data_IF_305559979422
#
_entry.id   IF_305559979422
#
_cell.length_a   1.000
_cell.length_b   1.000
_cell.length_c   1.000
_cell.angle_alpha   90.00
_cell.angle_beta   90.00
_cell.angle_gamma   90.00
#
_symmetry.space_group_name_H-M   'P 1'
#
loop_
_entity.id
_entity.type
_entity.pdbx_description
1 polymer ?
#
# COMPACT_ATOMS: atom_id res chain seq x y z
N UNK A 1 15.49 3.20 -2.83
CA UNK A 1 13.92 2.68 -1.83
C UNK A 1 14.05 3.53 -0.57
N UNK A 2 14.62 3.67 0.21
CA UNK A 2 14.79 4.23 1.39
C UNK A 2 14.02 5.26 1.91
N UNK A 3 14.11 6.16 1.07
CA UNK A 3 13.47 7.49 0.86
C UNK A 3 12.10 7.78 0.44
N UNK A 4 10.97 7.03 -0.50
CA UNK A 4 10.24 6.71 -0.67
C UNK A 4 8.94 6.22 0.48
N UNK A 5 9.58 5.31 0.83
CA UNK A 5 8.61 4.65 2.23
C UNK A 5 9.10 4.99 3.39
N UNK A 6 10.28 6.03 3.73
CA UNK A 6 10.29 7.34 4.73
C UNK A 6 8.98 8.45 4.03
N UNK A 7 8.56 9.00 2.98
CA UNK A 7 7.93 10.09 2.78
C UNK A 7 6.56 9.36 3.18
N UNK A 8 5.88 7.91 2.31
CA UNK A 8 4.94 7.12 2.46
C UNK A 8 4.52 7.61 3.83
N UNK A 9 5.26 6.95 4.97
CA UNK A 9 4.72 6.78 6.43
C UNK A 9 4.54 7.77 6.74
N UNK A 10 5.82 8.68 6.59
CA UNK A 10 5.74 10.41 7.13
C UNK A 10 4.10 10.83 6.74
N UNK A 11 3.68 10.64 5.75
CA UNK A 11 2.35 11.30 5.39
C UNK A 11 1.27 10.90 5.87
N UNK A 12 1.62 9.16 6.35
CA UNK A 12 0.71 8.44 7.03
C UNK A 12 0.22 8.42 8.01
N UNK A 13 1.32 8.68 8.78
CA UNK A 13 1.11 9.49 10.37
C UNK A 13 0.83 10.42 10.28
N UNK A 14 0.93 11.32 9.71
CA UNK A 14 0.15 12.76 9.92
C UNK A 14 -1.10 13.00 9.81
N UNK A 15 -1.37 12.23 9.03
CA UNK A 15 -3.07 11.99 8.47
C UNK A 15 -3.26 10.95 9.44
N UNK A 16 -3.08 10.59 10.37
CA UNK A 16 -3.77 9.79 11.24
C UNK A 16 -3.84 8.46 10.60
N UNK A 17 -3.70 7.38 9.61
CA UNK A 17 -3.70 6.32 9.30
C UNK A 17 -2.50 5.16 10.16
N UNK A 18 -3.25 4.47 10.15
CA UNK A 18 -2.86 3.55 11.27
C UNK A 18 -2.75 2.03 10.54
N UNK A 19 -2.10 0.94 11.24
CA UNK A 19 -2.23 -0.33 10.56
C UNK A 19 -1.35 -0.80 9.46
N UNK A 20 -0.54 0.54 8.71
CA UNK A 20 0.27 0.05 7.83
C UNK A 20 0.63 -0.86 7.14
N UNK A 21 0.71 -1.26 5.76
CA UNK A 21 0.83 -2.44 5.21
C UNK A 21 1.78 -1.75 3.84
N UNK A 22 2.79 -2.51 3.88
CA UNK A 22 3.65 -2.54 2.02
C UNK A 22 3.39 -3.16 1.24
N UNK A 23 3.51 -2.98 0.22
CA UNK A 23 3.49 -3.60 -1.24
C UNK A 23 4.56 -3.17 -2.24
N UNK A 24 5.24 -3.98 -2.25
CA UNK A 24 6.51 -3.64 -3.41
C UNK A 24 6.48 -4.61 -4.15
N UNK A 25 6.48 -3.97 -5.92
CA UNK A 25 6.92 -4.69 -6.72
C UNK A 25 8.18 -4.43 -7.46
N UNK A 26 8.99 -5.11 -6.71
CA UNK A 26 10.62 -4.57 -6.91
C UNK A 26 10.88 -5.26 -8.61
N UNK A 27 11.20 -4.69 -9.19
CA UNK A 27 11.68 -5.29 -10.45
C UNK A 27 10.24 -5.42 -11.71
N UNK A 28 9.43 -5.08 -11.39
CA UNK A 28 8.42 -4.72 -12.16
C UNK A 28 7.84 -3.57 -12.97
N UNK A 29 7.75 -3.83 -14.56
CA UNK A 29 7.63 -2.19 -14.92
C UNK A 29 6.07 -2.30 -15.05
N UNK A 30 5.76 -0.89 -14.97
CA UNK A 30 4.16 -0.26 -14.54
C UNK A 30 3.54 -0.49 -16.30
N UNK A 31 3.90 -1.08 -17.06
CA UNK A 31 3.29 -1.74 -18.60
C UNK A 31 1.93 -2.73 -17.93
N UNK A 32 1.52 -3.62 -16.94
CA UNK A 32 0.35 -4.13 -16.91
C UNK A 32 0.51 -4.35 -15.43
N UNK A 33 -0.72 -5.02 -15.05
CA UNK A 33 -1.22 -5.00 -13.52
C UNK A 33 -0.65 -6.16 -12.90
N UNK A 34 -0.28 -6.91 -14.13
CA UNK A 34 0.30 -8.57 -13.34
C UNK A 34 1.62 -8.46 -12.49
N UNK A 35 1.57 -7.83 -11.43
CA UNK A 35 2.56 -7.26 -10.54
C UNK A 35 2.16 -7.93 -8.78
N UNK A 36 2.76 -8.58 -8.23
CA UNK A 36 2.82 -9.28 -7.15
C UNK A 36 1.88 -8.39 -5.71
N UNK A 37 2.65 -7.60 -6.03
CA UNK A 37 2.59 -6.53 -4.94
C UNK A 37 0.82 -5.76 -5.14
N UNK A 38 0.64 -5.77 -6.56
CA UNK A 38 -0.85 -4.57 -6.58
C UNK A 38 -1.35 -5.73 -6.74
N UNK A 39 -1.32 -7.17 -7.38
CA UNK A 39 -2.47 -7.89 -7.04
C UNK A 39 -2.60 -8.35 -5.43
N UNK A 40 -1.92 -8.87 -4.18
CA UNK A 40 -2.22 -8.74 -3.06
C UNK A 40 -3.01 -7.06 -2.75
N UNK A 41 -2.43 -6.29 -3.37
CA UNK A 41 -3.47 -5.00 -2.23
C UNK A 41 -4.97 -5.23 -2.97
N UNK A 42 -5.22 -5.74 -4.41
CA UNK A 42 -6.38 -6.12 -4.87
C UNK A 42 -7.32 -6.96 -3.96
N UNK A 43 -6.26 -8.37 -3.92
CA UNK A 43 -6.95 -9.24 -3.09
C UNK A 43 -7.70 -8.77 -1.64
N UNK A 44 -6.57 -7.64 -0.81
CA UNK A 44 -7.03 -7.21 0.07
C UNK A 44 -8.09 -6.36 -0.10
N UNK A 45 -8.42 -5.41 -0.50
CA UNK A 45 -9.20 -4.41 -1.00
C UNK A 45 -10.34 -5.43 -1.29
N UNK A 46 -10.72 -6.24 -1.66
CA UNK A 46 -11.61 -7.61 -2.25
C UNK A 46 -12.39 -8.15 -0.84
N UNK A 47 -11.33 -8.25 0.03
CA UNK A 47 -11.79 -9.06 1.45
C UNK A 47 -11.80 -8.08 2.21
N UNK A 48 -12.09 -6.56 2.09
CA UNK A 48 -12.44 -5.77 3.17
C UNK A 48 -11.40 -5.19 3.92
N UNK A 49 -10.63 -5.39 3.77
CA UNK A 49 -9.14 -5.04 4.92
C UNK A 49 -8.45 -4.17 4.92
N UNK A 50 -8.75 -3.76 3.38
CA UNK A 50 -8.06 -2.17 3.22
C UNK A 50 -8.79 -0.91 3.13
N UNK A 51 -8.79 0.28 3.58
CA UNK A 51 -9.68 1.60 3.78
C UNK A 51 -8.94 2.77 2.89
N UNK A 52 -7.36 2.75 2.75
CA UNK A 52 -7.03 3.29 2.39
C UNK A 52 -5.56 2.80 1.38
N UNK A 53 -5.33 3.40 0.56
CA UNK A 53 -4.35 3.34 -0.90
C UNK A 53 -3.45 4.43 -1.25
N UNK A 54 -2.55 3.88 -0.55
CA UNK A 54 -1.01 5.41 -0.60
C UNK A 54 0.12 5.34 -1.35
N UNK A 55 -0.23 5.59 -2.38
CA UNK A 55 1.01 5.61 -4.16
C UNK A 55 1.79 6.58 -4.00
N UNK A 56 3.49 6.14 -4.12
CA UNK A 56 3.90 6.58 -4.91
C UNK A 56 5.28 5.87 -5.47
N UNK A 57 5.23 6.55 -6.75
CA UNK A 57 5.97 5.92 -7.76
C UNK A 57 5.89 4.46 -8.25
N UNK A 58 6.64 4.15 -7.25
CA UNK A 58 6.56 2.57 -7.19
C UNK A 58 5.96 1.40 -6.18
N UNK A 59 6.24 2.65 -5.01
CA UNK A 59 5.68 1.96 -3.86
C UNK A 59 4.28 2.44 -3.21
N UNK A 60 3.69 1.37 -2.71
CA UNK A 60 2.49 1.38 -2.26
C UNK A 60 2.33 1.47 -0.60
N UNK A 61 1.61 1.83 0.30
CA UNK A 61 1.14 1.98 1.63
C UNK A 61 0.04 1.81 1.82
N UNK A 62 -0.89 0.85 2.17
CA UNK A 62 -2.12 0.60 2.55
C UNK A 62 -2.53 0.79 4.35
N UNK A 63 -3.33 1.85 4.72
CA UNK A 63 -4.13 1.81 5.77
C UNK A 63 -4.83 0.85 5.51
N UNK A 64 -4.97 -0.65 6.96
CA UNK A 64 -6.06 -1.88 6.64
C UNK A 64 -6.86 -1.06 7.66
N UNK A 65 -8.50 -1.07 7.58
CA UNK A 65 -9.53 -0.58 8.47
C UNK A 65 -8.91 -1.99 9.70
N UNK A 66 -8.93 -1.26 10.52
CA UNK A 66 -9.06 -1.44 12.19
C UNK A 66 -10.27 -2.00 12.18
N UNK A 67 -10.69 -3.33 12.23
CA UNK A 67 -11.51 -3.88 12.55
C UNK A 67 -12.47 -4.13 11.96
N UNK A 68 -12.88 -5.43 10.97
CA UNK A 68 -14.09 -5.91 10.47
C UNK A 68 -14.35 -6.65 11.88
N UNK A 69 -15.86 -6.68 12.40
CA UNK A 69 -16.35 -7.10 13.36
C UNK A 69 -15.69 -9.06 13.58
#
# INVERSE_FOLDING_TARGET
MSSQKRILETYAKQNGFTNLRWYTDNGYSGANFQRPGFQSTLADIEAGLVGTVIVKDDCVILELNAESP
#
